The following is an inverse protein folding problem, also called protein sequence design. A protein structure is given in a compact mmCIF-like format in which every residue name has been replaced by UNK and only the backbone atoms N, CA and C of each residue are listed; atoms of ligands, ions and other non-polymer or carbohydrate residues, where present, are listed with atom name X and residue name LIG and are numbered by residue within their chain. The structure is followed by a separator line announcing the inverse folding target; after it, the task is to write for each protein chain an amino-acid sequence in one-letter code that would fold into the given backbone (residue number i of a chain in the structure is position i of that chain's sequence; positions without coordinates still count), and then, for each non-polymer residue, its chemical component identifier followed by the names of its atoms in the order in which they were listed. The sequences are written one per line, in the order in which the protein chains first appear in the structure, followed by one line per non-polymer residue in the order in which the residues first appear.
data_IF_263139545672
#
_entry.id   IF_263139545672
#
_cell.length_a   1.000
_cell.length_b   1.000
_cell.length_c   1.000
_cell.angle_alpha   90.00
_cell.angle_beta   90.00
_cell.angle_gamma   90.00
#
_symmetry.space_group_name_H-M   'P 1'
#
loop_
_entity.id
_entity.type
_entity.pdbx_description
1 polymer ?
#
# COMPACT_ATOMS: atom_id res chain seq x y z
N UNK A 1 15.80 -14.13 -4.63
CA UNK A 1 16.42 -13.67 -3.57
C UNK A 1 17.42 -12.33 -3.84
N UNK A 2 17.20 -11.69 -2.99
CA UNK A 2 17.92 -10.45 -2.89
C UNK A 2 18.84 -10.33 -2.15
N UNK A 3 20.50 -10.28 -2.57
CA UNK A 3 21.65 -9.55 -2.35
C UNK A 3 21.82 -8.54 -1.41
N UNK A 4 21.46 -8.10 -0.04
CA UNK A 4 21.73 -6.78 0.25
C UNK A 4 22.63 -6.74 0.99
N UNK A 5 23.27 -5.03 1.60
CA UNK A 5 24.02 -5.03 2.18
C UNK A 5 23.84 -4.06 3.56
N UNK A 6 24.43 -4.93 4.91
CA UNK A 6 24.43 -3.88 5.97
C UNK A 6 25.18 -2.86 6.55
N UNK A 7 24.56 -1.72 7.21
CA UNK A 7 25.45 -0.84 7.49
C UNK A 7 26.74 -1.08 7.96
N UNK A 8 27.37 -2.41 8.39
CA UNK A 8 28.79 -2.74 8.54
C UNK A 8 29.27 -3.19 7.27
N UNK A 9 28.97 -3.56 6.12
CA UNK A 9 29.42 -3.87 4.86
C UNK A 9 29.06 -5.09 4.74
N UNK A 10 28.91 -6.27 5.64
CA UNK A 10 28.48 -7.38 5.54
C UNK A 10 27.36 -7.78 4.36
N UNK A 11 27.73 -8.67 3.65
CA UNK A 11 26.30 -8.93 2.55
C UNK A 11 25.28 -10.13 3.43
N UNK A 12 24.13 -10.16 3.11
CA UNK A 12 23.07 -10.73 3.24
C UNK A 12 21.99 -11.50 2.65
N UNK A 13 21.61 -12.59 2.52
CA UNK A 13 20.46 -12.28 2.07
C UNK A 13 19.21 -12.41 2.11
N UNK A 14 18.20 -11.41 1.44
CA UNK A 14 17.11 -10.81 1.67
C UNK A 14 15.81 -11.43 0.67
N UNK A 15 15.01 -12.54 1.59
CA UNK A 15 14.10 -13.06 0.82
C UNK A 15 13.03 -11.66 0.83
N UNK A 16 12.59 -11.03 -0.57
CA UNK A 16 11.68 -10.03 -0.30
C UNK A 16 10.34 -10.61 -1.13
N UNK A 17 9.11 -10.84 -0.82
CA UNK A 17 7.88 -11.00 -1.16
C UNK A 17 6.78 -10.01 -1.38
N UNK A 18 6.51 -8.83 -2.52
CA UNK A 18 5.98 -7.99 -2.62
C UNK A 18 4.26 -8.04 -3.25
N UNK A 19 3.68 -8.31 -2.10
CA UNK A 19 2.09 -8.54 -2.81
C UNK A 19 1.23 -7.62 -2.82
N UNK A 20 -0.08 -7.16 -3.61
CA UNK A 20 -1.25 -6.58 -3.32
C UNK A 20 -2.26 -7.35 -2.74
N UNK A 21 -2.87 -6.65 -1.84
CA UNK A 21 -4.03 -7.27 -0.91
C UNK A 21 -4.99 -6.36 -1.11
N UNK A 22 -6.14 -6.47 -1.65
CA UNK A 22 -7.48 -6.37 -1.55
C UNK A 22 -8.24 -6.20 -0.81
N UNK A 23 -9.17 -5.01 -0.36
CA UNK A 23 -9.59 -4.97 0.99
C UNK A 23 -11.21 -4.29 0.83
N UNK A 24 -10.97 -3.50 -0.37
CA UNK A 24 -12.74 -3.14 -0.01
C UNK A 24 -12.98 -2.60 -2.04
N UNK A 25 -13.82 -2.98 -2.43
CA UNK A 25 -14.39 -2.21 -3.58
C UNK A 25 -15.32 -1.13 -3.74
N UNK A 26 -15.54 -0.25 -4.54
CA UNK A 26 -16.38 1.02 -4.64
C UNK A 26 -17.18 0.46 -5.47
N UNK A 27 -18.76 0.57 -5.08
CA UNK A 27 -19.51 -0.17 -6.12
C UNK A 27 -19.52 0.64 -7.03
N UNK A 28 -19.95 2.30 -7.03
CA UNK A 28 -20.22 2.43 -7.96
C UNK A 28 -18.86 2.90 -9.10
N UNK A 29 -17.82 3.23 -9.03
CA UNK A 29 -16.91 3.58 -10.11
C UNK A 29 -16.21 1.88 -10.42
N UNK A 30 -16.39 1.14 -9.43
CA UNK A 30 -15.59 -0.13 -9.62
C UNK A 30 -14.30 -0.31 -9.35
N UNK A 31 -13.32 0.93 -8.49
CA UNK A 31 -12.10 0.48 -8.23
C UNK A 31 -12.07 0.11 -6.84
N UNK A 32 -10.66 -0.72 -6.78
CA UNK A 32 -10.52 -1.19 -5.68
C UNK A 32 -9.73 -0.47 -4.92
N UNK A 33 -9.86 -0.82 -3.42
CA UNK A 33 -8.52 -0.32 -2.71
C UNK A 33 -7.97 -1.46 -2.14
N UNK A 34 -6.57 -1.03 -2.48
CA UNK A 34 -5.57 -2.39 -2.06
C UNK A 34 -4.12 -1.82 -1.45
N UNK A 35 -3.55 -2.65 -0.56
CA UNK A 35 -2.69 -1.85 -0.13
C UNK A 35 -1.38 -3.13 -0.83
N UNK A 36 0.08 -2.73 -0.86
CA UNK A 36 1.11 -3.03 -1.13
C UNK A 36 1.70 -3.83 0.10
N UNK A 37 1.59 -4.72 0.24
CA UNK A 37 2.30 -5.88 1.44
C UNK A 37 3.64 -6.57 0.92
N UNK A 38 4.52 -6.00 1.94
CA UNK A 38 5.94 -6.68 1.47
C UNK A 38 6.63 -7.43 2.66
N UNK A 39 6.35 -9.24 2.53
CA UNK A 39 7.11 -9.60 3.34
C UNK A 39 8.70 -10.00 3.12
N UNK A 40 9.13 -9.68 4.33
CA UNK A 40 10.73 -9.56 4.13
C UNK A 40 11.32 -10.54 5.03
N UNK A 41 12.29 -11.73 4.99
CA UNK A 41 13.03 -12.46 5.77
C UNK A 41 14.76 -12.61 5.34
N UNK A 42 15.66 -12.16 6.18
CA UNK A 42 17.02 -12.74 5.91
C UNK A 42 16.88 -14.03 6.13
N UNK A 43 17.94 -14.64 5.17
CA UNK A 43 17.66 -15.92 4.94
C UNK A 43 19.41 -16.17 4.94
N UNK A 44 20.30 -15.45 5.47
CA UNK A 44 21.37 -15.66 5.08
C UNK A 44 22.06 -16.93 6.12
N UNK A 45 21.21 -17.47 7.28
CA UNK A 45 21.93 -18.62 7.97
C UNK A 45 21.75 -19.47 7.66
N UNK A 46 20.29 -19.61 6.42
CA UNK A 46 20.02 -20.74 6.22
C UNK A 46 20.85 -21.29 4.87
N UNK A 47 21.25 -20.53 4.33
CA UNK A 47 22.14 -21.18 2.89
C UNK A 47 23.48 -21.87 3.76
N UNK A 48 23.79 -20.73 4.94
CA UNK A 48 25.14 -21.27 5.80
C UNK A 48 25.05 -22.60 6.06
N UNK A 49 24.03 -23.35 6.62
CA UNK A 49 23.38 -24.19 7.29
C UNK A 49 23.45 -24.95 5.92
N UNK A 50 23.16 -24.84 4.87
CA UNK A 50 22.89 -25.96 3.95
C UNK A 50 24.21 -25.74 2.68
N UNK A 51 25.28 -25.53 3.33
CA UNK A 51 26.44 -25.73 2.80
C UNK A 51 26.47 -24.89 1.29
N UNK A 52 26.02 -23.79 1.26
CA UNK A 52 25.96 -23.13 0.23
C UNK A 52 25.25 -22.78 -1.13
N UNK A 53 24.58 -24.15 -1.11
CA UNK A 53 23.25 -24.21 -2.19
C UNK A 53 22.26 -23.75 -1.62
N UNK A 54 21.26 -23.70 -2.33
CA UNK A 54 19.64 -23.30 -2.35
C UNK A 54 19.00 -24.63 -2.72
N UNK A 55 18.79 -25.65 -1.56
CA UNK A 55 18.21 -26.39 -1.76
C UNK A 55 16.51 -26.20 -1.94
N UNK A 56 15.80 -26.54 -2.63
CA UNK A 56 14.71 -26.75 -3.19
C UNK A 56 13.67 -27.25 -1.54
N UNK A 57 14.35 -26.93 -0.33
CA UNK A 57 13.16 -28.01 0.89
C UNK A 57 13.16 -26.33 1.61
N UNK A 58 14.51 -25.68 1.31
CA UNK A 58 14.48 -24.35 2.45
C UNK A 58 13.25 -23.14 1.38
N UNK A 59 13.83 -23.02 0.52
CA UNK A 59 12.60 -22.24 -0.63
C UNK A 59 10.71 -22.76 -0.55
N UNK A 60 11.03 -24.50 -0.07
CA UNK A 60 9.18 -24.68 -0.05
C UNK A 60 8.93 -24.22 1.59
N UNK A 61 9.90 -24.39 2.26
CA UNK A 61 9.40 -24.03 3.96
C UNK A 61 9.17 -22.39 3.92
N UNK A 62 10.01 -21.64 3.03
CA UNK A 62 9.89 -20.26 3.42
C UNK A 62 8.84 -19.60 2.34
N UNK A 63 8.61 -20.68 1.86
CA UNK A 63 7.02 -20.15 0.65
C UNK A 63 5.53 -20.57 1.68
N UNK A 64 6.17 -21.65 2.46
CA UNK A 64 5.30 -22.33 3.46
C UNK A 64 4.77 -21.02 4.67
N UNK A 65 6.02 -20.55 4.98
CA UNK A 65 6.15 -19.84 6.18
C UNK A 65 5.23 -18.38 5.66
N UNK A 66 5.69 -18.16 4.19
CA UNK A 66 4.87 -16.85 3.96
C UNK A 66 3.76 -17.31 3.34
N UNK A 67 3.05 -18.04 3.13
CA UNK A 67 2.04 -18.23 2.84
C UNK A 67 0.90 -18.20 4.13
N UNK A 68 1.69 -18.85 4.86
CA UNK A 68 0.76 -18.32 6.45
C UNK A 68 0.89 -17.11 7.00
N UNK A 69 1.54 -16.29 6.93
CA UNK A 69 1.76 -15.06 6.98
C UNK A 69 0.41 -14.14 6.14
N UNK A 70 0.71 -14.41 4.99
CA UNK A 70 -0.29 -13.79 4.36
C UNK A 70 -1.76 -14.61 4.57
N UNK A 71 -1.44 -15.86 4.71
CA UNK A 71 -3.47 -16.05 5.42
C UNK A 71 -3.72 -15.31 6.74
N UNK A 72 -2.86 -15.35 7.71
CA UNK A 72 -2.82 -14.41 8.52
C UNK A 72 -3.42 -12.95 8.55
N UNK A 73 -2.12 -12.48 7.52
CA UNK A 73 -2.33 -10.74 7.22
C UNK A 73 -4.20 -10.33 6.29
N UNK A 74 -4.59 -11.27 5.87
CA UNK A 74 -5.61 -11.24 5.35
C UNK A 74 -6.94 -11.78 6.07
N UNK A 75 -6.89 -12.52 7.69
CA UNK A 75 -8.01 -12.72 7.88
C UNK A 75 -8.23 -11.52 9.48
N UNK A 76 -6.84 -11.25 9.63
CA UNK A 76 -6.49 -10.16 10.37
C UNK A 76 -7.23 -8.69 10.24
N UNK A 77 -6.59 -8.37 8.54
CA UNK A 77 -7.49 -7.46 8.21
C UNK A 77 -8.74 -7.36 7.77
N UNK A 78 -9.41 -8.56 7.47
CA UNK A 78 -10.51 -8.90 7.10
C UNK A 78 -11.31 -8.19 8.39
N UNK A 79 -11.16 -9.02 9.29
CA UNK A 79 -11.50 -8.69 11.04
C UNK A 79 -12.08 -7.67 11.35
N UNK A 80 -10.47 -6.48 11.28
CA UNK A 80 -10.93 -5.35 11.58
C UNK A 80 -11.55 -4.30 10.41
N UNK A 81 -11.66 -4.96 9.27
CA UNK A 81 -12.62 -3.91 7.81
C UNK A 81 -14.51 -4.24 8.38
N UNK A 82 -14.22 -5.36 8.88
CA UNK A 82 -15.94 -5.82 9.11
C UNK A 82 -16.46 -5.28 10.81
N UNK A 83 -15.13 -4.99 11.74
CA UNK A 83 -15.22 -4.37 12.93
C UNK A 83 -15.47 -2.66 12.85
N UNK A 84 -14.68 -2.45 11.87
CA UNK A 84 -14.71 -0.89 11.46
C UNK A 84 -16.47 -0.63 10.82
N UNK A 85 -16.46 -1.39 9.92
CA UNK A 85 -17.82 -1.39 9.64
C UNK A 85 -19.19 -1.47 9.86
N UNK A 86 -19.14 -2.10 11.41
CA UNK A 86 -20.26 -2.13 12.42
C UNK A 86 -20.56 -0.94 12.83
N UNK A 87 -19.45 -0.43 13.35
CA UNK A 87 -19.05 1.13 14.30
C UNK A 87 -20.01 1.95 13.28
N UNK A 88 -19.31 1.89 12.32
CA UNK A 88 -19.80 3.27 11.49
C UNK A 88 -21.43 3.13 11.29
N UNK A 89 -22.23 1.73 11.83
CA UNK A 89 -23.74 2.39 11.92
C UNK A 89 -24.56 2.66 12.89
N UNK A 90 -23.21 2.43 13.72
CA UNK A 90 -24.14 3.40 15.67
C UNK A 90 -23.45 4.43 15.84
N UNK A 91 -23.02 4.77 15.25
CA UNK A 91 -22.48 6.58 15.18
C UNK A 91 -22.76 6.99 14.22
N UNK A 92 -24.36 7.31 13.60
CA UNK A 92 -24.86 7.76 12.91
C UNK A 92 -25.81 8.88 14.19
N UNK A 93 -24.94 9.64 14.67
CA UNK A 93 -26.52 10.55 15.21
C UNK A 93 -26.56 11.78 14.04
N UNK A 94 -27.89 11.44 14.12
CA UNK A 94 -28.61 12.86 13.04
C UNK A 94 -27.67 14.27 13.18
N UNK A 95 -26.80 14.08 12.94
CA UNK A 95 -25.83 15.57 13.01
C UNK A 95 -25.97 16.47 11.54
N UNK A 96 -26.82 17.65 11.73
CA UNK A 96 -27.01 18.34 10.47
C UNK A 96 -25.70 18.67 9.64
N UNK A 97 -25.91 18.52 8.21
CA UNK A 97 -24.36 18.10 7.69
C UNK A 97 -24.23 19.35 6.97
N UNK A 98 -23.07 19.87 7.00
CA UNK A 98 -22.69 21.11 6.44
C UNK A 98 -22.07 19.96 4.78
N UNK A 99 -22.67 20.27 3.89
CA UNK A 99 -22.78 19.69 2.52
C UNK A 99 -21.42 19.24 1.82
N UNK A 100 -20.29 20.12 2.41
CA UNK A 100 -19.04 20.37 1.58
C UNK A 100 -17.97 19.24 1.11
N UNK A 101 -17.89 18.41 2.39
CA UNK A 101 -16.37 16.92 2.29
C UNK A 101 -17.26 15.72 2.18
N UNK A 102 -18.47 15.12 2.04
CA UNK A 102 -18.40 13.94 1.93
C UNK A 102 -18.19 12.95 0.51
N UNK A 103 -17.91 13.68 -0.60
CA UNK A 103 -18.00 12.98 -1.64
C UNK A 103 -17.25 12.11 -1.72
N UNK A 104 -15.86 12.03 -1.18
CA UNK A 104 -14.82 10.77 -1.60
C UNK A 104 -15.05 9.15 -0.75
N UNK A 105 -15.67 9.36 0.40
CA UNK A 105 -16.13 8.43 0.61
C UNK A 105 -17.15 7.38 1.00
N UNK A 106 -18.27 7.62 -0.11
CA UNK A 106 -19.58 7.56 -0.51
C UNK A 106 -18.86 6.00 -2.00
N UNK A 107 -19.38 5.07 -1.17
CA UNK A 107 -19.05 4.00 -2.23
C UNK A 107 -18.23 2.77 -1.99
N UNK A 108 -16.96 3.20 -0.87
CA UNK A 108 -16.72 1.69 -0.42
C UNK A 108 -17.03 1.00 0.17
N UNK A 109 -16.94 -0.45 0.20
CA UNK A 109 -17.68 -1.51 0.35
C UNK A 109 -16.53 -2.71 1.35
N UNK A 110 -16.03 -2.63 2.43
CA UNK A 110 -15.06 -3.56 2.66
C UNK A 110 -15.83 -5.40 2.17
N UNK A 111 -14.65 -5.89 1.72
CA UNK A 111 -14.91 -7.03 0.86
C UNK A 111 -15.04 -8.25 2.19
N UNK A 112 -15.82 -8.90 2.35
CA UNK A 112 -15.83 -10.11 2.99
C UNK A 112 -14.54 -10.42 3.79
N UNK A 113 -13.76 -11.15 2.47
CA UNK A 113 -12.59 -11.37 2.82
C UNK A 113 -11.46 -10.87 1.68
N UNK A 114 -10.38 -10.69 2.17
CA UNK A 114 -9.11 -10.00 1.64
C UNK A 114 -8.63 -10.78 0.13
N UNK A 115 -8.20 -10.12 -0.74
CA UNK A 115 -8.00 -11.08 -1.95
C UNK A 115 -6.64 -10.58 -2.21
N UNK A 116 -5.87 -11.20 -2.46
CA UNK A 116 -4.24 -11.56 -2.23
C UNK A 116 -4.40 -11.04 -4.16
N UNK A 117 -3.37 -10.44 -4.52
CA UNK A 117 -3.36 -9.83 -6.18
C UNK A 117 -2.19 -10.78 -6.39
N UNK A 118 -2.74 -11.48 -8.05
CA UNK A 118 -1.70 -12.53 -8.68
C UNK A 118 -0.65 -10.74 -8.91
N UNK A 119 0.70 -11.51 -9.21
CA UNK A 119 1.69 -10.51 -9.63
C UNK A 119 1.51 -10.38 -11.02
N UNK A 120 0.96 -11.74 -11.73
CA UNK A 120 0.85 -11.59 -12.99
C UNK A 120 0.08 -10.75 -13.83
N UNK A 121 -0.71 -9.89 -13.36
CA UNK A 121 -2.26 -9.20 -13.66
C UNK A 121 -1.87 -7.60 -14.18
N UNK A 122 -0.67 -7.32 -13.94
CA UNK A 122 -0.33 -5.75 -14.32
C UNK A 122 1.00 -5.82 -14.47
N UNK A 123 1.29 -5.81 -15.78
CA UNK A 123 2.04 -4.98 -16.30
C UNK A 123 1.43 -4.04 -17.56
N UNK A 124 0.29 -4.65 -17.71
CA UNK A 124 -0.32 -3.66 -19.04
C UNK A 124 -1.16 -2.88 -17.97
N UNK A 125 -1.35 -2.95 -16.96
CA UNK A 125 -2.37 -1.79 -16.63
C UNK A 125 -1.98 -0.41 -15.96
N UNK A 126 -0.27 -0.94 -16.10
CA UNK A 126 0.37 0.42 -15.73
C UNK A 126 0.60 1.68 -17.19
N UNK A 127 0.54 1.10 -18.11
CA UNK A 127 0.34 1.56 -19.78
C UNK A 127 -0.47 2.30 -19.94
N UNK A 128 -1.74 2.65 -19.36
CA UNK A 128 -2.73 3.53 -19.49
C UNK A 128 -3.27 4.85 -18.59
N UNK A 129 -2.42 5.46 -19.02
CA UNK A 129 -2.38 6.80 -18.48
C UNK A 129 -4.06 7.25 -19.22
N UNK A 130 -5.06 6.94 -18.81
CA UNK A 130 -6.78 7.33 -18.62
C UNK A 130 -7.19 8.32 -17.67
N UNK A 131 -6.29 9.22 -17.25
CA UNK A 131 -6.42 9.87 -16.09
C UNK A 131 -6.35 11.62 -16.77
N UNK A 132 -7.53 11.70 -16.65
CA UNK A 132 -7.84 13.59 -17.40
C UNK A 132 -6.56 13.99 -17.15
N UNK A 133 -6.16 15.30 -18.16
CA UNK A 133 -5.88 16.61 -18.47
C UNK A 133 -6.46 17.24 -17.45
N UNK A 134 -6.52 17.99 -16.18
CA UNK A 134 -6.76 18.66 -15.47
C UNK A 134 -6.55 20.21 -16.08
N UNK A 135 -7.01 20.64 -16.43
CA UNK A 135 -6.47 22.06 -17.71
C UNK A 135 -6.36 22.92 -16.37
N UNK A 136 -4.87 23.65 -16.54
CA UNK A 136 -4.39 24.65 -15.43
C UNK A 136 -5.70 25.57 -15.21
N UNK A 137 -5.44 25.49 -13.58
CA UNK A 137 -6.71 26.80 -12.88
C UNK A 137 -5.72 27.78 -13.61
N UNK A 138 -5.68 28.86 -13.79
CA UNK A 138 -5.45 30.31 -14.57
C UNK A 138 -5.39 30.60 -12.88
N UNK A 139 -3.94 31.05 -12.31
CA UNK A 139 -3.47 31.77 -11.12
C UNK A 139 -3.80 33.15 -11.48
N UNK A 140 -4.90 34.08 -10.96
CA UNK A 140 -4.70 35.48 -11.36
C UNK A 140 -3.36 35.78 -10.64
N UNK A 141 -2.96 36.40 -11.73
CA UNK A 141 -1.11 37.45 -11.67
C UNK A 141 -1.60 38.88 -11.16
N UNK A 142 -2.40 39.03 -10.22
CA UNK A 142 -2.05 40.05 -9.54
C UNK A 142 -1.53 40.11 -8.01
N UNK A 143 -0.18 40.81 -7.55
CA UNK A 143 0.11 41.41 -6.73
C UNK A 143 1.90 42.25 -7.17
N UNK A 144 0.89 43.74 -6.71
CA UNK A 144 1.71 45.05 -6.81
C UNK A 144 3.00 44.84 -6.54
N UNK A 145 3.83 45.56 -7.36
CA UNK A 145 5.21 46.01 -6.11
C UNK A 145 5.32 46.75 -5.22
N UNK A 146 6.29 46.32 -4.42
CA UNK A 146 6.15 46.69 -3.18
C UNK A 146 7.93 47.09 -2.59
N UNK A 147 8.57 47.54 -2.80
CA UNK A 147 9.69 47.65 -2.46
C UNK A 147 10.10 47.53 -1.02
N UNK A 148 11.08 47.08 -0.52
CA UNK A 148 11.72 47.48 0.53
C UNK A 148 13.33 46.99 0.77
N UNK A 149 14.41 47.66 0.68
CA UNK A 149 15.56 47.71 0.93
C UNK A 149 15.81 47.12 2.58
N UNK A 150 16.10 45.85 2.52
CA UNK A 150 17.15 45.68 4.10
C UNK A 150 18.61 45.17 4.08
N UNK A 151 19.31 45.96 4.28
CA UNK A 151 20.74 45.36 4.37
C UNK A 151 20.93 45.53 6.14
N UNK A 152 21.62 44.29 5.92
CA UNK A 152 22.29 43.90 7.27
C UNK A 152 23.70 43.45 7.26
N UNK A 153 24.75 44.21 7.32
CA UNK A 153 26.22 44.07 7.67
C UNK A 153 25.69 43.79 9.30
N UNK A 154 26.34 42.92 10.19
CA UNK A 154 28.24 42.47 10.13
C UNK A 154 27.70 41.14 10.74
#
# INVERSE_FOLDING_TARGET
VLVNRRKSGELFLNLLDLRGLTVARNHLSGEELWFLVGIQADVTHLLETAGGEFDGTILEKTQQVTNQVRAKLADDLGALALSGALQGVQQSKPFEESEDSQEGARGWRPLAKPVWRSLHTSLEAVRSPQGRVTEPIAVPTECKDGNSSRIWTA
#
